data_IF_930444481939
#
_entry.id   IF_930444481939
#
_cell.length_a   1.000
_cell.length_b   1.000
_cell.length_c   1.000
_cell.angle_alpha   90.00
_cell.angle_beta   90.00
_cell.angle_gamma   90.00
#
_symmetry.space_group_name_H-M   'P 1'
#
loop_
_entity.id
_entity.type
_entity.pdbx_description
1 polymer ?
#
# COMPACT_ATOMS: atom_id res chain seq x y z
N UNK A 1 23.84 9.82 -9.17
CA UNK A 1 22.88 9.44 -9.98
C UNK A 1 22.91 8.75 -10.80
N UNK A 2 23.67 7.75 -11.29
CA UNK A 2 24.43 6.97 -11.99
C UNK A 2 24.18 6.49 -13.73
N UNK A 3 22.45 5.46 -13.55
CA UNK A 3 22.02 5.24 -14.92
C UNK A 3 20.63 5.95 -15.44
N UNK A 4 21.11 6.35 -16.36
CA UNK A 4 20.24 7.02 -16.92
C UNK A 4 19.73 6.59 -18.24
N UNK A 5 19.81 5.36 -18.75
CA UNK A 5 19.15 4.41 -19.81
C UNK A 5 17.37 4.28 -19.54
N UNK A 6 16.54 4.84 -20.29
CA UNK A 6 15.48 4.27 -19.84
C UNK A 6 14.74 3.86 -21.11
N UNK A 7 14.96 2.61 -21.68
CA UNK A 7 15.02 1.62 -22.69
C UNK A 7 13.99 0.74 -21.96
N UNK A 8 12.91 0.44 -22.95
CA UNK A 8 11.71 -0.34 -22.24
C UNK A 8 11.97 -1.59 -23.96
N UNK A 9 12.48 -2.27 -24.20
CA UNK A 9 12.41 -3.04 -24.92
C UNK A 9 11.08 -4.20 -25.03
N UNK A 10 10.18 -4.38 -23.74
CA UNK A 10 8.92 -5.39 -24.06
C UNK A 10 7.70 -4.58 -23.86
N UNK A 11 7.76 -3.08 -24.01
CA UNK A 11 6.82 -2.17 -24.04
C UNK A 11 5.48 -2.17 -22.69
N UNK A 12 6.25 -2.71 -21.60
CA UNK A 12 5.74 -2.92 -20.51
C UNK A 12 5.80 -1.62 -19.29
N UNK A 13 6.93 -0.85 -19.96
CA UNK A 13 7.52 0.56 -18.56
C UNK A 13 8.74 -0.07 -18.11
N UNK A 14 8.69 -1.10 -18.34
CA UNK A 14 9.89 -1.25 -17.24
C UNK A 14 11.46 -1.15 -17.47
N UNK A 15 12.15 0.05 -16.99
CA UNK A 15 13.13 0.34 -17.43
C UNK A 15 14.31 0.04 -16.15
N UNK A 16 14.65 -1.22 -16.38
CA UNK A 16 16.35 -1.64 -15.62
C UNK A 16 17.67 -1.03 -15.59
N UNK A 17 17.31 0.27 -17.10
CA UNK A 17 18.22 0.74 -16.65
C UNK A 17 18.60 2.08 -16.47
N UNK A 18 17.33 2.65 -15.64
CA UNK A 18 17.25 3.68 -15.45
C UNK A 18 17.14 4.06 -13.81
N UNK A 19 18.18 4.78 -12.97
CA UNK A 19 18.31 4.93 -11.80
C UNK A 19 18.82 3.24 -11.14
N UNK A 20 17.92 2.56 -9.48
CA UNK A 20 18.13 1.34 -9.36
C UNK A 20 17.67 1.43 -8.06
N UNK A 21 16.79 0.49 -8.84
CA UNK A 21 15.71 0.09 -7.33
C UNK A 21 15.91 -1.17 -6.83
N UNK A 22 15.91 -1.02 -5.16
CA UNK A 22 16.09 -2.07 -4.06
C UNK A 22 14.58 -3.45 -3.91
N UNK A 23 15.04 -4.41 -4.57
CA UNK A 23 16.35 -5.22 -4.05
C UNK A 23 16.81 -5.68 -5.48
N UNK A 24 18.16 -5.76 -5.66
CA UNK A 24 19.05 -5.82 -6.26
C UNK A 24 18.30 -5.55 -8.17
N UNK A 25 17.90 -4.61 -8.18
CA UNK A 25 17.40 -3.95 -9.24
C UNK A 25 16.00 -4.61 -9.90
N UNK A 26 15.25 -5.31 -9.25
CA UNK A 26 14.13 -6.03 -9.31
C UNK A 26 13.09 -4.66 -9.34
N UNK A 27 12.18 -4.29 -9.95
CA UNK A 27 11.14 -3.91 -10.56
C UNK A 27 9.76 -3.92 -9.89
N UNK A 28 9.57 -5.38 -9.96
CA UNK A 28 8.41 -5.49 -10.06
C UNK A 28 8.56 -6.61 -8.60
N UNK A 29 8.18 -6.76 -7.69
CA UNK A 29 8.30 -7.37 -6.40
C UNK A 29 6.93 -8.99 -6.76
N UNK A 30 7.63 -10.09 -6.20
CA UNK A 30 6.95 -11.02 -6.19
C UNK A 30 6.68 -11.40 -7.94
N UNK A 31 7.74 -11.23 -8.43
CA UNK A 31 7.12 -11.12 -10.20
C UNK A 31 7.69 -12.72 -10.64
N UNK A 32 7.79 -13.54 -9.89
CA UNK A 32 7.41 -15.21 -10.27
C UNK A 32 5.93 -15.58 -9.86
N UNK A 33 4.55 -14.74 -9.31
CA UNK A 33 3.54 -14.99 -8.97
C UNK A 33 3.21 -14.65 -10.23
N UNK A 34 3.42 -13.67 -11.06
CA UNK A 34 3.25 -13.87 -12.75
C UNK A 34 3.05 -14.74 -13.25
N UNK A 35 3.28 -16.32 -13.27
CA UNK A 35 2.76 -17.34 -13.81
C UNK A 35 2.92 -18.49 -12.99
N UNK A 36 1.81 -19.15 -14.13
CA UNK A 36 1.55 -20.60 -13.06
C UNK A 36 2.75 -21.22 -12.40
N UNK A 37 2.06 -22.88 -11.60
CA UNK A 37 3.53 -23.33 -11.14
C UNK A 37 4.38 -24.13 -11.78
N UNK A 38 4.23 -24.33 -13.53
CA UNK A 38 4.82 -24.62 -14.52
C UNK A 38 5.37 -23.52 -15.58
N UNK A 39 5.47 -22.24 -14.87
CA UNK A 39 6.22 -21.06 -15.22
C UNK A 39 5.46 -20.31 -16.87
N UNK A 40 3.97 -20.81 -16.74
CA UNK A 40 3.69 -20.08 -18.22
C UNK A 40 3.05 -18.98 -17.80
N UNK A 41 3.00 -18.25 -18.13
CA UNK A 41 2.76 -16.83 -17.59
C UNK A 41 0.84 -16.86 -17.76
N UNK A 42 0.31 -16.37 -16.93
CA UNK A 42 -1.17 -15.88 -16.46
C UNK A 42 -1.74 -15.42 -17.53
N UNK A 43 -0.97 -14.09 -17.91
CA UNK A 43 -1.22 -13.22 -19.29
C UNK A 43 0.23 -13.59 -20.09
N UNK A 44 -0.19 -14.42 -21.11
CA UNK A 44 1.18 -14.03 -22.62
C UNK A 44 1.72 -12.81 -23.10
N UNK A 45 0.83 -11.73 -23.24
CA UNK A 45 0.76 -10.56 -23.29
C UNK A 45 1.80 -9.24 -22.25
N UNK A 46 1.98 -10.16 -20.62
CA UNK A 46 2.79 -9.77 -19.85
C UNK A 46 3.43 -10.47 -19.09
N UNK A 47 4.47 -11.13 -19.93
CA UNK A 47 5.40 -12.17 -19.36
C UNK A 47 6.20 -11.13 -18.92
N UNK A 48 6.26 -11.41 -17.20
CA UNK A 48 7.57 -10.42 -16.84
C UNK A 48 8.71 -11.14 -17.00
N UNK A 49 8.62 -12.74 -16.36
CA UNK A 49 9.58 -13.98 -16.30
C UNK A 49 9.58 -15.20 -17.42
N UNK A 50 10.26 -16.14 -17.88
CA UNK A 50 10.72 -16.78 -18.21
C UNK A 50 12.06 -17.92 -17.77
N UNK A 51 11.44 -18.95 -18.03
CA UNK A 51 12.49 -20.31 -17.44
C UNK A 51 12.42 -20.83 -19.20
N UNK A 52 14.29 -20.54 -19.04
CA UNK A 52 14.99 -21.08 -19.95
C UNK A 52 15.69 -22.22 -20.09
N UNK A 53 15.61 -23.06 -19.25
CA UNK A 53 15.49 -24.49 -19.09
C UNK A 53 16.61 -24.67 -17.64
N UNK A 54 17.54 -23.85 -17.47
CA UNK A 54 18.45 -23.66 -16.74
C UNK A 54 18.21 -22.63 -15.53
N UNK A 55 17.61 -21.28 -15.64
CA UNK A 55 17.73 -19.79 -15.44
C UNK A 55 16.25 -19.43 -15.54
N UNK A 56 15.96 -18.09 -14.63
CA UNK A 56 14.66 -17.00 -14.50
C UNK A 56 15.06 -16.00 -15.33
N UNK A 57 14.76 -15.62 -16.31
CA UNK A 57 15.28 -14.34 -16.80
C UNK A 57 14.07 -14.07 -17.47
N UNK A 58 14.05 -12.65 -18.67
CA UNK A 58 12.61 -12.03 -18.80
C UNK A 58 12.75 -10.24 -18.88
N UNK A 59 11.78 -9.84 -18.87
CA UNK A 59 11.62 -8.25 -18.64
C UNK A 59 11.75 -7.93 -17.64
N UNK A 60 12.16 -8.77 -16.36
CA UNK A 60 12.75 -7.92 -15.11
C UNK A 60 13.57 -8.66 -14.25
N UNK A 61 13.90 -8.60 -13.13
CA UNK A 61 15.37 -9.39 -12.63
C UNK A 61 13.87 -10.40 -11.76
N UNK A 62 14.68 -11.61 -11.95
CA UNK A 62 13.80 -12.32 -10.80
C UNK A 62 13.27 -12.11 -9.00
N UNK A 63 12.57 -12.02 -8.85
CA UNK A 63 12.07 -11.96 -7.28
C UNK A 63 12.08 -13.41 -6.97
N UNK A 64 13.06 -14.23 -7.05
CA UNK A 64 12.58 -15.63 -6.91
C UNK A 64 14.05 -16.69 -6.67
N UNK A 65 14.46 -17.71 -6.24
CA UNK A 65 15.06 -18.38 -6.06
C UNK A 65 15.95 -18.98 -7.38
N UNK A 66 16.50 -19.96 -8.06
CA UNK A 66 16.58 -20.69 -9.30
C UNK A 66 15.76 -21.68 -9.90
N UNK A 67 15.01 -21.87 -8.56
CA UNK A 67 13.94 -23.19 -8.54
C UNK A 67 13.58 -23.16 -9.80
N UNK A 68 13.50 -24.28 -10.11
CA UNK A 68 12.98 -24.74 -12.03
C UNK A 68 11.24 -24.74 -11.48
N UNK A 69 10.27 -25.05 -13.21
CA UNK A 69 8.72 -24.47 -12.70
C UNK A 69 8.68 -26.48 -12.38
N UNK A 70 7.50 -26.18 -11.43
CA UNK A 70 7.14 -27.39 -10.93
C UNK A 70 7.82 -28.30 -9.86
N UNK A 71 8.79 -26.91 -9.31
CA UNK A 71 9.58 -27.38 -7.68
C UNK A 71 8.66 -26.71 -6.61
N UNK A 72 8.55 -27.57 -5.55
CA UNK A 72 7.36 -26.71 -4.50
C UNK A 72 8.06 -25.68 -3.67
N UNK A 73 8.80 -24.47 -4.58
CA UNK A 73 9.43 -23.32 -4.00
C UNK A 73 8.37 -22.18 -3.77
N UNK A 74 7.67 -21.58 -3.32
CA UNK A 74 7.09 -20.35 -2.92
C UNK A 74 7.43 -19.34 -3.31
N UNK A 75 7.07 -18.55 -4.31
CA UNK A 75 7.22 -16.89 -5.40
C UNK A 75 7.28 -15.89 -4.03
N UNK A 76 6.70 -16.03 -2.71
CA UNK A 76 7.09 -14.89 -1.86
C UNK A 76 8.77 -15.26 -1.35
N UNK A 77 9.78 -15.06 -1.47
CA UNK A 77 10.99 -15.21 -0.88
C UNK A 77 11.38 -15.23 0.49
N UNK A 78 10.95 -13.96 1.06
CA UNK A 78 10.35 -13.56 1.96
C UNK A 78 9.56 -14.08 3.40
N UNK A 79 9.27 -15.07 2.63
CA UNK A 79 8.03 -15.85 3.61
C UNK A 79 8.63 -17.05 4.09
N UNK A 80 8.83 -17.56 5.18
CA UNK A 80 9.60 -19.04 5.83
C UNK A 80 8.39 -19.86 5.12
N UNK A 81 7.54 -19.58 4.52
CA UNK A 81 6.47 -20.94 3.61
C UNK A 81 6.50 -20.34 2.16
N UNK A 82 7.21 -19.66 1.88
CA UNK A 82 6.99 -18.85 0.69
C UNK A 82 5.52 -18.35 -0.29
N UNK A 83 4.96 -18.30 0.75
CA UNK A 83 3.14 -17.94 0.19
C UNK A 83 2.96 -16.27 0.91
N UNK A 84 1.90 -15.48 0.32
CA UNK A 84 1.13 -14.88 0.50
C UNK A 84 -0.04 -15.57 1.25
N UNK A 85 -0.14 -14.73 2.69
CA UNK A 85 -0.65 -14.95 3.87
C UNK A 85 -2.53 -14.42 3.51
N UNK A 86 -3.68 -15.55 3.01
CA UNK A 86 -4.92 -14.79 3.82
C UNK A 86 -4.90 -15.13 5.15
N UNK A 87 -4.32 -15.80 6.16
CA UNK A 87 -4.71 -15.84 7.20
C UNK A 87 -3.54 -15.80 7.71
N UNK A 88 -3.11 -14.05 8.82
CA UNK A 88 -1.86 -13.63 8.91
C UNK A 88 -0.91 -14.13 10.25
N UNK A 89 -1.38 -15.48 10.64
CA UNK A 89 -0.70 -16.06 12.04
C UNK A 89 -1.08 -15.08 12.95
N UNK A 90 0.24 -15.11 13.75
CA UNK A 90 0.88 -14.66 14.93
C UNK A 90 1.50 -13.24 14.28
N UNK A 91 1.08 -12.21 13.13
CA UNK A 91 1.82 -11.43 12.94
C UNK A 91 0.70 -9.91 13.09
N UNK A 92 -0.17 -9.82 13.52
CA UNK A 92 -1.06 -8.78 13.56
C UNK A 92 -1.45 -8.72 15.08
N UNK A 93 -1.16 -7.57 15.59
CA UNK A 93 -1.79 -7.06 16.89
C UNK A 93 -3.49 -7.34 17.01
N UNK A 94 -3.97 -7.32 15.98
CA UNK A 94 -5.86 -7.55 16.29
C UNK A 94 -6.43 -8.27 16.11
N UNK A 95 -5.57 -9.26 15.13
CA UNK A 95 -5.87 -10.39 14.68
C UNK A 95 -5.37 -10.60 13.21
N UNK A 96 -5.71 -12.62 12.90
CA UNK A 96 -5.14 -12.71 11.66
C UNK A 96 -5.80 -12.62 10.77
N UNK A 97 -7.05 -12.37 10.83
CA UNK A 97 -8.29 -11.64 9.71
C UNK A 97 -8.55 -10.17 10.10
N UNK A 98 -9.23 -9.39 9.08
CA UNK A 98 -9.03 -8.07 8.90
C UNK A 98 -10.52 -8.37 9.60
N UNK A 99 -11.01 -7.27 10.76
CA UNK A 99 -12.14 -7.36 11.13
C UNK A 99 -12.72 -5.58 11.10
N UNK A 100 -14.39 -5.16 10.93
CA UNK A 100 -14.53 -3.71 10.76
C UNK A 100 -14.37 -3.13 12.40
N UNK A 101 -13.43 -2.14 13.07
CA UNK A 101 -13.83 -1.62 13.96
C UNK A 101 -13.55 -0.01 13.73
N UNK A 102 -14.92 0.72 14.67
CA UNK A 102 -14.98 2.27 14.20
C UNK A 102 -14.04 2.81 14.89
N UNK A 103 -13.42 3.87 13.82
CA UNK A 103 -12.41 5.43 15.08
C UNK A 103 -12.60 5.52 16.46
N UNK A 104 -11.79 5.81 17.05
CA UNK A 104 -11.84 6.45 18.75
C UNK A 104 -13.63 7.39 18.82
N UNK A 105 -13.46 8.65 17.73
CA UNK A 105 -14.32 9.55 17.60
C UNK A 105 -15.47 9.11 16.43
N UNK A 106 -16.34 8.03 16.53
CA UNK A 106 -16.86 8.31 15.21
C UNK A 106 -18.38 9.06 15.72
N UNK A 107 -19.31 9.36 15.00
CA UNK A 107 -20.41 10.38 14.52
C UNK A 107 -22.16 8.88 15.00
N UNK A 108 -21.39 7.52 15.13
CA UNK A 108 -22.59 6.86 14.99
C UNK A 108 -22.43 6.51 16.30
N UNK A 109 -21.52 6.58 17.83
CA UNK A 109 -21.10 6.30 19.00
C UNK A 109 -21.61 4.69 19.13
N UNK A 110 -21.51 4.12 18.36
CA UNK A 110 -21.40 2.53 18.36
C UNK A 110 -21.02 1.93 17.23
N UNK A 111 -20.50 0.87 16.90
CA UNK A 111 -20.12 0.08 15.85
C UNK A 111 -21.75 -0.96 15.48
N UNK A 112 -21.57 -0.89 14.25
CA UNK A 112 -23.61 -1.24 14.07
C UNK A 112 -23.18 -3.09 13.69
N UNK A 113 -21.99 -3.68 13.50
CA UNK A 113 -21.38 -4.79 13.17
C UNK A 113 -21.72 -5.90 14.29
N UNK A 114 -20.58 -5.01 15.52
CA UNK A 114 -20.65 -5.64 16.86
C UNK A 114 -20.57 -4.80 17.77
N UNK A 115 -21.75 -4.08 18.78
CA UNK A 115 -21.79 -3.05 19.87
C UNK A 115 -21.17 -2.82 20.88
N UNK A 116 -20.95 -4.16 21.24
CA UNK A 116 -20.06 -5.09 22.36
C UNK A 116 -18.55 -5.04 21.96
N UNK A 117 -17.50 -4.39 20.87
CA UNK A 117 -16.53 -3.91 20.77
C UNK A 117 -16.75 -3.08 19.36
N UNK A 118 -16.95 -2.01 20.32
CA UNK A 118 -16.71 -0.77 18.95
C UNK A 118 -15.34 0.06 18.47
N UNK A 119 -14.71 0.03 18.61
CA UNK A 119 -13.55 0.64 17.94
C UNK A 119 -12.79 -1.05 18.52
N UNK A 120 -11.08 -0.54 18.13
CA UNK A 120 -9.53 -1.58 17.84
C UNK A 120 -9.30 -1.99 19.67
N UNK A 121 -9.47 -3.13 19.95
CA UNK A 121 -9.52 -4.17 20.69
C UNK A 121 -8.20 -4.00 21.53
N UNK A 122 -6.84 -3.94 20.74
CA UNK A 122 -6.14 -3.85 20.41
C UNK A 122 -5.47 -2.95 20.69
N UNK A 123 -5.90 -1.57 20.15
CA UNK A 123 -5.35 -0.48 20.30
C UNK A 123 -4.64 0.18 21.54
N UNK A 124 -3.73 1.08 21.30
CA UNK A 124 -3.08 1.64 22.92
C UNK A 124 -3.13 3.15 22.57
N UNK A 125 -4.24 3.67 23.85
CA UNK A 125 -4.67 4.86 24.23
C UNK A 125 -4.10 5.25 25.54
N UNK A 126 -3.48 6.67 25.48
CA UNK A 126 -2.98 7.02 26.80
C UNK A 126 -4.15 7.45 27.48
N UNK A 127 -4.45 7.02 28.34
CA UNK A 127 -5.61 7.88 29.89
C UNK A 127 -5.36 9.60 29.34
N UNK A 128 -4.71 10.07 29.11
CA UNK A 128 -4.70 11.60 29.23
C UNK A 128 -5.05 11.80 27.64
N UNK A 129 -4.90 11.23 26.93
CA UNK A 129 -5.18 11.19 25.18
C UNK A 129 -6.73 10.88 25.02
N UNK A 130 -7.19 9.68 25.59
CA UNK A 130 -8.26 9.59 25.76
C UNK A 130 -9.78 10.67 26.88
N UNK A 131 -9.11 11.22 27.60
CA UNK A 131 -9.72 12.15 28.23
C UNK A 131 -10.20 13.46 27.38
N UNK A 132 -9.15 13.59 26.83
CA UNK A 132 -9.33 14.45 25.29
C UNK A 132 -10.28 14.60 24.45
N UNK A 133 -10.48 13.49 23.69
CA UNK A 133 -11.34 12.69 22.47
C UNK A 133 -12.72 13.34 22.94
N UNK A 134 -13.52 13.74 21.59
CA UNK A 134 -14.68 14.12 21.82
C UNK A 134 -15.66 13.23 21.54
N UNK A 135 -17.24 13.46 21.55
CA UNK A 135 -17.86 12.95 21.47
C UNK A 135 -19.16 13.36 20.59
N UNK A 136 -19.76 12.73 19.61
CA UNK A 136 -20.39 12.97 18.42
C UNK A 136 -21.91 14.41 19.38
N UNK A 137 -21.89 14.71 20.20
CA UNK A 137 -22.65 15.62 20.70
C UNK A 137 -22.41 16.54 21.13
N UNK A 138 -21.10 16.69 20.82
CA UNK A 138 -19.91 18.00 20.81
C UNK A 138 -19.91 18.43 19.11
N UNK A 139 -19.19 17.10 18.92
CA UNK A 139 -18.40 17.43 17.26
C UNK A 139 -19.05 16.18 16.48
N UNK A 140 -20.18 16.47 15.87
CA UNK A 140 -21.07 15.19 15.10
C UNK A 140 -20.60 15.21 13.85
N UNK A 141 -19.97 15.61 13.45
CA UNK A 141 -19.47 15.64 11.82
C UNK A 141 -17.82 14.86 12.10
N UNK A 142 -18.06 14.22 10.58
CA UNK A 142 -16.39 13.82 10.60
C UNK A 142 -15.75 14.15 10.01
N UNK A 143 -14.70 14.71 10.82
CA UNK A 143 -13.23 15.41 10.26
C UNK A 143 -12.46 14.28 9.64
N UNK A 144 -11.54 15.01 8.46
CA UNK A 144 -10.60 14.09 7.83
C UNK A 144 -9.47 15.33 7.38
N UNK A 145 -8.41 14.95 7.08
CA UNK A 145 -7.45 15.59 6.41
C UNK A 145 -6.65 14.86 5.53
N UNK A 146 -6.74 16.01 4.44
CA UNK A 146 -5.86 15.21 3.32
C UNK A 146 -5.06 16.40 2.77
N UNK A 147 -4.48 16.13 1.36
CA UNK A 147 -3.31 17.00 0.35
C UNK A 147 -4.42 17.76 -0.50
N UNK A 148 -3.72 18.81 -0.74
CA UNK A 148 -4.03 19.62 -2.04
C UNK A 148 -3.07 19.52 -3.12
N UNK A 149 -2.94 19.33 -4.41
CA UNK A 149 -2.17 19.00 -4.98
C UNK A 149 -0.83 20.19 -5.45
N UNK A 150 -1.22 21.30 -5.18
CA UNK A 150 -0.28 22.86 -5.10
C UNK A 150 0.40 22.44 -4.01
N UNK A 151 0.16 21.93 -2.79
CA UNK A 151 0.56 22.23 -1.25
C UNK A 151 1.66 20.80 -1.14
N UNK A 152 3.05 20.75 -1.00
CA UNK A 152 3.70 19.54 -0.03
C UNK A 152 3.74 19.96 1.44
N UNK A 153 2.44 19.27 2.21
CA UNK A 153 2.54 19.91 3.49
C UNK A 153 2.85 21.45 3.79
N UNK A 154 3.94 21.68 5.01
CA UNK A 154 3.68 23.16 5.18
C UNK A 154 5.23 23.83 4.53
N UNK A 155 5.57 22.86 3.81
CA UNK A 155 6.83 23.48 3.07
C UNK A 155 6.61 24.57 1.78
N UNK A 156 5.85 24.02 1.03
CA UNK A 156 5.89 24.89 -0.64
C UNK A 156 5.09 26.10 -0.33
N UNK A 157 4.44 26.12 1.18
CA UNK A 157 4.06 27.96 0.97
C UNK A 157 4.97 29.10 1.62
N UNK A 158 5.90 28.58 1.19
CA UNK A 158 7.29 29.18 1.24
C UNK A 158 7.88 29.48 -0.14
N UNK A 159 7.33 28.55 -1.22
CA UNK A 159 7.52 28.96 -2.89
C UNK A 159 6.17 29.71 -3.34
N UNK A 160 6.66 31.17 -3.34
CA UNK A 160 5.86 32.06 -4.24
C UNK A 160 4.54 31.42 -5.27
N UNK A 161 5.39 30.47 -6.43
CA UNK A 161 4.10 30.04 -7.03
C UNK A 161 3.33 29.21 -6.67
N UNK A 162 3.59 28.10 -5.87
CA UNK A 162 2.52 27.80 -4.53
C UNK A 162 1.51 28.28 -4.09
N UNK A 163 2.04 29.36 -3.40
CA UNK A 163 1.74 30.04 -2.59
C UNK A 163 0.83 31.12 -2.98
N UNK A 164 0.92 31.47 -4.52
CA UNK A 164 -0.16 32.24 -5.44
C UNK A 164 -1.27 31.20 -5.61
N UNK A 165 -1.32 29.91 -6.07
CA UNK A 165 -2.02 28.59 -6.81
C UNK A 165 -3.05 28.08 -5.83
N UNK A 166 -2.69 28.27 -4.24
CA UNK A 166 -3.46 27.76 -2.77
C UNK A 166 -2.76 28.68 -1.97
N UNK A 167 -3.32 30.51 -2.25
CA UNK A 167 -3.00 31.34 -1.44
C UNK A 167 -3.90 31.23 0.10
N UNK A 168 -4.51 30.33 0.33
CA UNK A 168 -5.28 30.76 1.10
C UNK A 168 -5.55 29.46 2.30
N UNK A 169 -5.96 29.47 3.16
CA UNK A 169 -6.50 28.03 3.54
C UNK A 169 -8.35 27.82 3.41
N UNK A 170 -8.45 26.55 3.19
CA UNK A 170 -10.41 26.18 3.35
C UNK A 170 -10.64 25.33 3.93
N UNK A 171 -11.88 24.52 3.99
CA UNK A 171 -12.27 23.81 4.30
C UNK A 171 -13.55 23.18 2.81
N UNK A 172 -13.58 22.18 3.07
CA UNK A 172 -14.52 21.44 1.93
C UNK A 172 -15.79 20.52 2.50
N UNK A 173 -16.97 21.23 2.50
CA UNK A 173 -18.26 20.77 3.43
C UNK A 173 -19.16 20.45 2.53
N UNK A 174 -20.27 19.63 2.40
CA UNK A 174 -21.36 19.00 1.87
C UNK A 174 -22.44 20.49 1.75
N UNK A 175 -23.48 20.86 0.81
CA UNK A 175 -23.95 21.89 0.95
C UNK A 175 -25.16 22.03 1.73
N UNK A 176 -25.40 20.79 2.36
CA UNK A 176 -26.94 20.86 3.35
C UNK A 176 -26.12 21.12 4.46
N UNK A 177 -24.86 21.16 5.08
CA UNK A 177 -24.01 21.16 6.38
C UNK A 177 -23.25 23.07 6.14
N UNK A 178 -23.52 23.66 4.92
CA UNK A 178 -23.21 24.81 4.89
C UNK A 178 -24.42 26.27 5.03
N UNK A 179 -26.07 25.73 4.56
CA UNK A 179 -26.97 25.76 4.83
C UNK A 179 -26.80 26.07 6.61
#
# INVERSE_FOLDING_TARGET
MARRDNADPSGLGNTLGWAWAWPLNRRILYNRASADPQGKPWDPKRQLLKWDGAKWGGVDIPDYSAAAPGSDVGPFIMQPEGMGRLFAIDKMAEGPFPEHYEPFETPLGTNPLHPNVVSNPAARVFKGDLEQMGKAEKFPYVGTTYRLTEHFHYWTKHALLNAIAQPEQFVEIGEKTGE
#
